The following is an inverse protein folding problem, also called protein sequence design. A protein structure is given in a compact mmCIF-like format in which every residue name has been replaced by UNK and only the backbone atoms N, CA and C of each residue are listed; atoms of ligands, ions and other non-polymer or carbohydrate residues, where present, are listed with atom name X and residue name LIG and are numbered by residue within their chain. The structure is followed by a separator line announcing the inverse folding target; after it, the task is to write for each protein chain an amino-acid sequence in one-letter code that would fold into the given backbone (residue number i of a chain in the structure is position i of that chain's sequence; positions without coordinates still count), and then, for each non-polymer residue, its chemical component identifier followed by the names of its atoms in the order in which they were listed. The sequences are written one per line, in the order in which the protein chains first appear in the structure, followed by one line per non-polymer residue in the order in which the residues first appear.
data_IF_095032623290
#
_entry.id   IF_095032623290
#
_cell.length_a   1.000
_cell.length_b   1.000
_cell.length_c   1.000
_cell.angle_alpha   90.00
_cell.angle_beta   90.00
_cell.angle_gamma   90.00
#
_symmetry.space_group_name_H-M   'P 1'
#
loop_
_entity.id
_entity.type
_entity.pdbx_description
1 polymer ?
#
# COMPACT_ATOMS: atom_id res chain seq x y z
N UNK A 1 40.35 -19.46 -35.81
CA UNK A 1 40.45 -19.14 -34.39
C UNK A 1 41.02 -17.82 -34.15
N UNK A 2 40.72 -17.08 -33.96
CA UNK A 2 39.61 -16.95 -32.41
C UNK A 2 38.04 -16.43 -32.44
N UNK A 3 37.26 -16.68 -32.71
CA UNK A 3 36.05 -16.58 -32.03
C UNK A 3 35.46 -15.19 -31.31
N UNK A 4 34.30 -14.74 -32.02
CA UNK A 4 33.35 -14.04 -31.78
C UNK A 4 33.04 -14.28 -30.34
N UNK A 5 32.70 -13.78 -29.38
CA UNK A 5 31.96 -13.77 -27.98
C UNK A 5 30.89 -12.93 -28.08
N UNK A 6 29.77 -13.81 -28.83
CA UNK A 6 29.01 -12.95 -28.41
C UNK A 6 28.54 -13.09 -26.60
N UNK A 7 28.76 -11.91 -26.72
CA UNK A 7 28.05 -11.10 -25.17
C UNK A 7 26.61 -11.27 -25.20
N UNK A 8 25.94 -12.23 -25.10
CA UNK A 8 24.15 -12.41 -24.79
C UNK A 8 24.30 -12.08 -23.24
N UNK A 9 23.85 -10.39 -23.42
CA UNK A 9 23.40 -9.86 -22.24
C UNK A 9 22.25 -10.98 -21.54
N UNK A 10 22.57 -11.62 -21.18
CA UNK A 10 20.87 -12.61 -20.44
C UNK A 10 20.18 -11.64 -19.84
N UNK A 11 18.84 -11.06 -20.14
CA UNK A 11 17.84 -11.05 -19.41
C UNK A 11 17.36 -11.80 -19.08
N UNK A 12 17.75 -11.42 -17.67
CA UNK A 12 16.84 -11.85 -16.09
C UNK A 12 15.81 -11.60 -16.37
N UNK A 13 14.38 -12.20 -17.41
CA UNK A 13 13.55 -12.61 -17.20
C UNK A 13 12.81 -13.60 -16.55
N UNK A 14 12.81 -12.91 -14.70
CA UNK A 14 12.45 -13.79 -14.41
C UNK A 14 10.66 -13.91 -14.29
N UNK A 15 10.70 -14.87 -15.44
CA UNK A 15 9.48 -15.75 -15.60
C UNK A 15 8.46 -15.98 -14.64
N UNK A 16 7.72 -15.09 -13.90
CA UNK A 16 7.01 -15.67 -12.95
C UNK A 16 5.72 -15.91 -14.22
N UNK A 17 5.21 -16.21 -14.91
CA UNK A 17 4.06 -17.38 -15.74
C UNK A 17 3.53 -18.13 -14.86
N UNK A 18 2.29 -17.55 -13.55
CA UNK A 18 1.15 -18.38 -13.73
C UNK A 18 0.32 -17.95 -12.19
N UNK A 19 0.49 -16.66 -11.71
CA UNK A 19 -0.80 -15.95 -11.50
C UNK A 19 -1.74 -15.01 -12.70
N UNK A 20 -2.54 -15.86 -13.20
CA UNK A 20 -3.32 -14.57 -13.96
C UNK A 20 -2.90 -13.16 -13.25
N UNK A 21 -3.05 -11.99 -14.07
CA UNK A 21 -3.03 -10.59 -13.44
C UNK A 21 -4.29 -10.58 -13.55
N UNK A 22 -5.47 -11.08 -12.66
CA UNK A 22 -6.37 -10.65 -12.07
C UNK A 22 -6.71 -9.83 -11.21
N UNK A 23 -7.41 -8.91 -11.19
CA UNK A 23 -7.91 -7.79 -10.11
C UNK A 23 -7.22 -8.24 -8.47
N UNK A 24 -7.47 -9.65 -7.96
CA UNK A 24 -7.20 -10.14 -7.24
C UNK A 24 -5.93 -10.50 -7.08
N UNK A 25 -4.99 -10.97 -7.78
CA UNK A 25 -4.19 -11.34 -7.88
C UNK A 25 -3.21 -9.92 -7.24
N UNK A 26 -3.05 -9.25 -7.96
CA UNK A 26 -2.37 -7.76 -8.20
C UNK A 26 -3.07 -6.76 -6.92
N UNK A 27 -3.85 -6.80 -6.24
CA UNK A 27 -4.47 -6.40 -4.83
C UNK A 27 -4.06 -7.43 -3.94
N UNK A 28 -3.61 -8.80 -3.55
CA UNK A 28 -2.99 -9.39 -2.60
C UNK A 28 -1.56 -9.33 -3.05
N UNK A 29 -1.29 -9.06 -4.19
CA UNK A 29 0.61 -9.23 -4.23
C UNK A 29 1.08 -7.21 -3.71
N UNK A 30 0.25 -6.52 -4.19
CA UNK A 30 0.26 -5.24 -3.76
C UNK A 30 0.62 -5.30 -2.58
N UNK A 31 -0.22 -5.92 -1.14
CA UNK A 31 -0.16 -5.49 -0.06
C UNK A 31 0.40 -6.73 0.94
N UNK A 32 0.34 -7.88 -0.07
CA UNK A 32 2.01 -8.31 0.77
C UNK A 32 3.74 -7.74 0.55
N UNK A 33 3.70 -7.14 -0.53
CA UNK A 33 4.99 -6.52 -0.79
C UNK A 33 5.25 -5.21 -0.18
N UNK A 34 3.90 -4.39 -0.36
CA UNK A 34 3.65 -3.37 0.93
C UNK A 34 4.18 -3.81 2.29
N UNK A 35 3.68 -4.73 3.33
CA UNK A 35 3.92 -4.83 4.24
C UNK A 35 5.06 -5.04 5.09
N UNK A 36 5.93 -5.91 3.29
CA UNK A 36 7.33 -6.29 3.58
C UNK A 36 8.18 -4.76 4.00
N UNK A 37 7.78 -3.67 3.52
CA UNK A 37 8.49 -2.55 3.60
C UNK A 37 8.29 -2.28 5.64
N UNK A 38 9.43 -1.45 5.58
CA UNK A 38 9.19 -0.99 7.40
C UNK A 38 8.59 0.43 6.95
N UNK A 39 7.80 1.16 7.68
CA UNK A 39 7.32 2.23 8.12
C UNK A 39 8.78 3.51 7.96
N UNK A 40 9.27 3.39 6.88
CA UNK A 40 10.60 4.32 6.82
C UNK A 40 10.04 5.15 5.04
N UNK A 41 11.38 5.36 5.00
CA UNK A 41 11.75 6.17 3.48
C UNK A 41 12.02 5.12 2.42
N UNK A 42 12.05 3.48 2.89
CA UNK A 42 11.81 2.67 2.24
C UNK A 42 10.77 1.98 1.31
N UNK A 43 9.81 2.33 2.50
CA UNK A 43 8.35 2.20 2.16
C UNK A 43 7.84 3.48 0.61
N UNK A 44 8.36 4.51 1.27
CA UNK A 44 7.90 5.60 0.25
C UNK A 44 8.47 5.16 -1.28
N UNK A 45 9.83 4.60 -0.95
CA UNK A 45 10.71 4.45 -2.66
C UNK A 45 10.27 3.36 -3.23
N UNK A 46 9.53 2.63 -2.56
CA UNK A 46 8.52 1.29 -2.82
C UNK A 46 7.45 1.69 -3.73
N UNK A 47 6.88 2.60 -2.79
CA UNK A 47 5.97 3.26 -3.54
C UNK A 47 5.64 3.75 -4.80
N UNK A 48 6.37 4.94 -4.53
CA UNK A 48 7.49 5.53 -6.04
C UNK A 48 8.02 4.76 -7.17
N UNK A 49 8.57 3.33 -6.94
CA UNK A 49 8.70 2.50 -7.77
C UNK A 49 7.66 1.73 -8.78
N UNK A 50 6.79 1.86 -7.98
CA UNK A 50 5.24 0.86 -8.23
C UNK A 50 4.92 1.16 -10.02
N UNK A 51 4.93 0.65 -10.79
CA UNK A 51 3.86 0.48 -12.22
C UNK A 51 2.82 0.38 -12.39
N UNK A 52 2.29 -0.26 -11.01
CA UNK A 52 0.95 -1.00 -11.10
C UNK A 52 -0.38 0.10 -10.13
N UNK A 53 0.59 0.85 -9.88
CA UNK A 53 -0.44 2.07 -8.64
C UNK A 53 -0.76 3.19 -10.02
N UNK A 54 -2.16 3.64 -9.45
CA UNK A 54 -2.33 4.96 -10.61
C UNK A 54 -1.30 6.29 -9.86
N UNK A 55 -1.39 7.21 -10.84
CA UNK A 55 -0.80 8.28 -10.50
C UNK A 55 -1.17 8.96 -9.24
N UNK A 56 -2.43 8.88 -9.42
CA UNK A 56 -3.00 9.47 -7.96
C UNK A 56 -3.10 8.82 -6.53
N UNK A 57 -3.26 7.74 -6.73
CA UNK A 57 -3.19 6.75 -5.50
C UNK A 57 -1.78 6.85 -5.06
N UNK A 58 -0.75 6.91 -5.66
CA UNK A 58 0.29 6.91 -5.32
C UNK A 58 0.77 7.90 -4.43
N UNK A 59 0.36 9.01 -5.11
CA UNK A 59 0.26 10.36 -4.89
C UNK A 59 -0.20 10.43 -3.45
N UNK A 60 -1.40 10.05 -3.25
CA UNK A 60 -2.04 10.29 -2.26
C UNK A 60 -1.30 9.49 -0.85
N UNK A 61 -1.37 8.26 -1.37
CA UNK A 61 -0.46 7.42 -0.16
C UNK A 61 0.43 7.81 0.42
N UNK A 62 1.70 8.27 -0.68
CA UNK A 62 2.73 8.45 -0.03
C UNK A 62 2.83 10.16 1.12
N UNK A 63 1.31 10.97 0.57
CA UNK A 63 0.91 11.79 1.99
C UNK A 63 0.15 11.10 2.79
N UNK A 64 -0.20 10.45 3.16
CA UNK A 64 -0.99 9.48 3.88
C UNK A 64 0.48 8.76 5.40
N UNK A 65 1.51 8.36 4.90
CA UNK A 65 2.78 7.75 4.89
C UNK A 65 3.73 8.83 5.54
N UNK A 66 3.93 9.86 4.74
CA UNK A 66 4.28 10.74 5.33
C UNK A 66 3.50 11.50 6.61
N UNK A 67 2.71 11.93 6.63
CA UNK A 67 1.45 12.12 8.01
C UNK A 67 1.68 11.16 9.08
N UNK A 68 2.12 10.03 8.67
CA UNK A 68 1.86 9.19 9.29
C UNK A 68 3.23 8.67 10.16
N UNK A 69 4.10 8.73 9.22
CA UNK A 69 6.07 8.60 10.02
C UNK A 69 5.85 10.73 10.93
N UNK A 70 5.56 11.15 10.66
CA UNK A 70 5.49 12.21 11.65
C UNK A 70 4.54 12.49 12.75
N UNK A 71 3.33 12.06 12.69
CA UNK A 71 2.11 11.82 13.56
C UNK A 71 2.86 11.08 14.68
N UNK A 72 3.40 9.27 14.11
CA UNK A 72 4.09 8.94 15.00
C UNK A 72 5.38 9.53 16.18
N UNK A 73 6.14 9.84 15.02
CA UNK A 73 7.16 10.65 15.75
C UNK A 73 6.50 11.47 17.28
N UNK A 74 5.83 12.62 16.68
CA UNK A 74 4.76 13.22 17.54
C UNK A 74 4.20 12.71 18.95
N UNK A 75 3.77 11.01 18.75
CA UNK A 75 3.00 11.00 19.54
C UNK A 75 3.72 10.32 20.70
N UNK A 76 5.04 9.46 20.06
CA UNK A 76 6.02 8.50 20.89
C UNK A 76 7.31 9.44 21.03
N UNK A 77 7.34 9.95 21.86
CA UNK A 77 8.86 10.47 22.13
C UNK A 77 10.09 10.84 21.21
N UNK A 78 10.25 11.46 20.06
CA UNK A 78 10.98 11.39 19.25
C UNK A 78 11.66 12.61 19.60
N UNK A 79 12.53 12.86 18.87
CA UNK A 79 13.88 14.05 18.71
C UNK A 79 13.42 15.38 18.65
N UNK A 80 12.22 15.36 17.81
CA UNK A 80 11.58 16.74 17.19
C UNK A 80 9.65 17.02 17.81
N UNK A 81 9.77 18.14 18.38
CA UNK A 81 8.27 18.76 18.52
C UNK A 81 7.81 18.95 17.63
N UNK A 82 6.17 19.51 17.47
CA UNK A 82 5.17 20.21 16.54
C UNK A 82 5.84 21.63 16.16
N UNK A 83 6.69 22.27 17.11
CA UNK A 83 7.46 23.65 16.86
C UNK A 83 8.53 23.54 15.95
N UNK A 84 9.12 21.93 15.57
CA UNK A 84 9.99 22.34 15.09
C UNK A 84 10.01 21.57 13.71
N UNK A 85 8.37 21.39 12.89
CA UNK A 85 7.78 20.99 11.56
C UNK A 85 7.94 22.27 10.85
N UNK A 86 7.85 22.43 9.51
CA UNK A 86 8.01 22.90 8.36
C UNK A 86 6.58 23.40 8.43
N UNK A 87 5.98 24.49 8.06
CA UNK A 87 4.34 24.70 7.58
C UNK A 87 3.55 23.42 6.96
N UNK A 88 4.54 23.06 5.76
CA UNK A 88 4.11 21.76 4.98
C UNK A 88 3.85 20.57 5.60
N UNK A 89 5.12 20.20 6.04
CA UNK A 89 5.00 18.94 7.19
C UNK A 89 3.78 19.35 8.26
N UNK A 90 3.35 20.38 9.07
CA UNK A 90 2.26 20.48 10.04
C UNK A 90 0.90 20.52 9.26
N UNK A 91 1.12 20.93 7.59
CA UNK A 91 -0.17 20.73 7.15
C UNK A 91 -0.23 19.21 6.63
N UNK A 92 0.69 18.36 6.36
CA UNK A 92 0.40 16.87 5.92
C UNK A 92 -0.33 16.12 7.51
N UNK A 93 0.60 16.58 8.30
CA UNK A 93 0.11 15.52 9.72
C UNK A 93 -1.70 16.32 10.26
N UNK A 94 -1.61 17.69 10.07
CA UNK A 94 -2.93 17.96 10.49
C UNK A 94 -4.20 17.30 9.25
N UNK A 95 -3.84 17.56 7.88
CA UNK A 95 -4.82 16.57 6.87
C UNK A 95 -4.58 15.34 7.17
N UNK A 96 -4.01 14.71 7.08
CA UNK A 96 -3.43 13.00 7.06
C UNK A 96 -3.39 12.29 7.45
N UNK A 97 -2.84 12.81 8.69
CA UNK A 97 -2.47 11.95 9.93
C UNK A 97 -4.17 11.49 11.04
N UNK A 98 -4.74 10.30 11.44
CA UNK A 98 -5.69 9.76 11.58
C UNK A 98 -5.79 9.08 13.35
N UNK A 99 -4.50 9.14 13.69
CA UNK A 99 -4.05 8.09 14.23
C UNK A 99 -3.51 6.53 14.26
N UNK A 100 -4.05 5.94 12.92
CA UNK A 100 -4.10 4.67 12.45
C UNK A 100 -3.01 4.98 11.24
N UNK A 101 -2.30 3.71 10.94
CA UNK A 101 -1.88 3.51 10.13
C UNK A 101 -2.70 3.76 8.78
N UNK A 102 -2.45 3.88 7.39
CA UNK A 102 -3.49 3.77 5.95
C UNK A 102 -3.59 2.73 5.28
N UNK A 103 -2.80 1.76 5.99
CA UNK A 103 -2.99 0.58 5.41
C UNK A 103 -2.64 -1.11 6.48
N UNK A 104 -1.54 -0.30 7.26
CA UNK A 104 -0.94 -1.92 8.04
C UNK A 104 -1.92 -1.51 9.33
N UNK A 105 -2.89 -2.47 9.43
CA UNK A 105 -3.30 -2.34 11.38
C UNK A 105 -2.68 -3.29 11.77
N UNK A 106 -2.72 -2.95 13.19
CA UNK A 106 -1.94 -3.64 14.96
C UNK A 106 -0.86 -3.16 14.62
N UNK A 107 -0.24 -3.56 15.94
CA UNK A 107 1.00 -3.20 17.05
C UNK A 107 2.01 -4.14 15.95
N UNK A 108 1.52 -5.03 15.01
CA UNK A 108 3.01 -5.46 14.77
C UNK A 108 2.93 -6.32 13.01
N UNK A 109 2.62 -5.58 12.09
CA UNK A 109 2.91 -5.28 10.89
C UNK A 109 1.49 -5.94 10.55
N UNK A 110 1.50 -6.88 8.93
CA UNK A 110 0.23 -6.98 8.20
C UNK A 110 0.11 -8.55 8.41
N UNK A 111 -1.10 -9.04 7.75
CA UNK A 111 -1.05 -10.55 7.72
C UNK A 111 -0.19 -11.10 6.58
N UNK A 112 0.85 -12.21 6.59
CA UNK A 112 1.20 -12.78 5.59
C UNK A 112 0.68 -13.12 4.56
N UNK A 113 -0.62 -13.62 4.48
CA UNK A 113 -1.23 -13.39 3.25
C UNK A 113 -2.78 -13.34 3.07
N UNK A 114 -3.41 -13.03 2.02
CA UNK A 114 -4.59 -12.97 1.84
C UNK A 114 -5.63 -14.11 1.34
N UNK A 115 -6.89 -14.22 1.73
CA UNK A 115 -8.00 -14.40 1.01
C UNK A 115 -8.80 -13.31 0.41
N UNK A 116 -9.87 -13.77 -0.57
CA UNK A 116 -10.62 -12.79 -1.31
C UNK A 116 -11.90 -12.50 -0.34
N UNK A 117 -12.74 -12.17 -0.08
CA UNK A 117 -14.29 -12.12 0.83
C UNK A 117 -14.97 -11.33 -0.44
N UNK A 118 -14.68 -10.34 -1.08
CA UNK A 118 -15.50 -10.32 -2.69
C UNK A 118 -14.97 -9.39 -3.29
N UNK A 119 -15.11 -8.98 -4.79
CA UNK A 119 -15.20 -8.71 -5.56
C UNK A 119 -16.20 -8.02 -6.05
N UNK A 120 -16.45 -6.70 -6.17
CA UNK A 120 -17.54 -5.92 -6.23
C UNK A 120 -17.23 -4.83 -7.13
N UNK A 121 -17.16 -4.42 -8.49
CA UNK A 121 -17.44 -3.08 -8.85
C UNK A 121 -15.88 -2.20 -8.86
N UNK A 122 -15.02 -3.44 -8.83
CA UNK A 122 -12.78 -3.22 -8.58
C UNK A 122 -12.96 -3.21 -7.18
N UNK A 123 -13.80 -2.75 -5.85
CA UNK A 123 -13.48 -2.93 -4.58
C UNK A 123 -13.76 -4.33 -4.24
N UNK A 124 -12.14 -4.80 -4.02
CA UNK A 124 -11.82 -5.90 -3.78
C UNK A 124 -11.78 -5.80 -1.90
N UNK A 125 -12.39 -6.62 -1.41
CA UNK A 125 -12.61 -6.96 0.49
C UNK A 125 -11.62 -7.81 0.18
N UNK A 126 -10.37 -7.65 1.40
CA UNK A 126 -9.31 -9.10 1.83
C UNK A 126 -9.07 -9.32 2.96
N UNK A 127 -9.25 -10.41 3.38
CA UNK A 127 -8.99 -10.40 4.89
C UNK A 127 -7.63 -11.33 5.14
N UNK A 128 -7.18 -11.29 5.84
CA UNK A 128 -5.52 -11.73 6.55
C UNK A 128 -6.01 -13.06 6.87
N UNK A 129 -4.93 -14.11 5.95
CA UNK A 129 -4.77 -15.60 6.78
C UNK A 129 -4.14 -15.62 7.95
N UNK A 130 -5.44 -16.27 8.55
CA UNK A 130 -4.64 -16.39 10.39
C UNK A 130 -4.53 -15.19 10.87
N UNK A 131 -5.41 -14.12 10.83
CA UNK A 131 -5.59 -13.06 11.47
C UNK A 131 -6.91 -12.73 11.21
N UNK A 132 -8.08 -13.23 11.24
CA UNK A 132 -9.61 -13.38 11.66
C UNK A 132 -9.88 -12.11 11.09
N UNK A 133 -9.49 -11.20 12.33
CA UNK A 133 -10.46 -9.44 12.64
C UNK A 133 -9.27 -8.60 11.20
N UNK A 134 -8.37 -8.79 10.37
CA UNK A 134 -7.71 -7.82 9.66
C UNK A 134 -8.51 -7.77 8.18
N UNK A 135 -9.08 -7.01 7.81
CA UNK A 135 -9.98 -6.74 6.72
C UNK A 135 -9.54 -5.58 6.10
N UNK A 136 -9.60 -5.48 4.79
CA UNK A 136 -9.60 -4.35 3.67
C UNK A 136 -9.63 -4.05 2.73
N UNK A 137 -10.38 -2.89 2.27
CA UNK A 137 -10.71 -2.82 0.82
C UNK A 137 -9.38 -2.88 -0.25
N UNK A 138 -9.31 -3.17 -1.49
CA UNK A 138 -8.39 -2.38 -2.33
C UNK A 138 -9.35 -2.14 -3.23
N UNK A 139 -8.98 -0.91 -3.94
CA UNK A 139 -9.93 -0.60 -5.24
C UNK A 139 -8.43 -0.88 -6.36
N UNK A 140 -9.08 -1.84 -7.40
CA UNK A 140 -8.58 -2.04 -8.66
C UNK A 140 -9.42 -1.36 -9.49
N UNK A 141 -8.80 -0.62 -10.69
CA UNK A 141 -9.65 -0.03 -12.16
C UNK A 141 -8.40 -0.79 -13.33
N UNK A 142 -9.58 -0.61 -14.26
CA UNK A 142 -8.62 -1.06 -15.81
C UNK A 142 -8.23 0.09 -16.33
N UNK A 143 -7.01 0.54 -16.56
CA UNK A 143 -6.48 1.72 -17.63
C UNK A 143 -5.81 1.24 -18.84
N UNK A 144 -6.44 1.54 -20.11
CA UNK A 144 -6.03 0.77 -21.30
C UNK A 144 -5.65 -0.56 -21.35
N UNK A 145 -6.78 -1.29 -20.83
CA UNK A 145 -6.50 -2.81 -20.76
C UNK A 145 -5.59 -3.41 -19.79
N UNK A 146 -5.24 -2.61 -18.66
CA UNK A 146 -4.26 -2.57 -17.25
C UNK A 146 -5.14 -2.74 -16.15
N UNK A 147 -4.82 -3.75 -15.59
CA UNK A 147 -5.19 -3.23 -14.06
C UNK A 147 -4.07 -2.37 -13.00
N UNK A 148 -4.72 -1.45 -12.44
CA UNK A 148 -4.01 -0.63 -11.70
C UNK A 148 -4.49 -0.79 -10.04
N UNK A 149 -3.95 -0.45 -9.21
CA UNK A 149 -4.69 -0.06 -7.91
C UNK A 149 -4.80 1.50 -7.76
N UNK A 150 -5.67 1.91 -7.59
CA UNK A 150 -6.14 3.07 -7.36
C UNK A 150 -6.91 3.48 -5.84
N UNK A 151 -6.93 2.37 -5.18
CA UNK A 151 -7.09 2.67 -3.16
C UNK A 151 -6.81 1.12 -2.53
N UNK A 152 -6.34 1.93 -1.47
CA UNK A 152 -6.16 0.57 -0.68
C UNK A 152 -6.38 1.43 1.21
N UNK A 153 -7.18 0.92 2.11
CA UNK A 153 -7.32 0.98 3.22
C UNK A 153 -8.15 2.46 3.41
N UNK A 154 -7.68 3.82 4.05
CA UNK A 154 -7.91 4.69 4.07
C UNK A 154 -7.67 5.76 2.82
N UNK A 155 -6.80 5.05 1.45
CA UNK A 155 -6.87 5.90 0.44
C UNK A 155 -7.40 5.63 -0.35
N UNK A 156 -8.27 6.35 -1.02
CA UNK A 156 -9.10 6.43 -2.12
C UNK A 156 -9.91 5.16 -1.79
N UNK A 157 -10.46 5.23 -0.67
CA UNK A 157 -11.77 3.94 -0.52
C UNK A 157 -12.91 4.71 -0.03
N UNK A 158 -14.28 4.55 -0.78
CA UNK A 158 -15.58 5.45 -0.34
C UNK A 158 -15.27 4.95 1.75
N UNK A 159 -15.52 6.08 1.91
CA UNK A 159 -15.86 6.36 3.99
C UNK A 159 -16.86 4.89 3.78
N UNK A 160 -18.03 4.60 3.56
CA UNK A 160 -18.74 3.58 3.61
C UNK A 160 -18.40 2.09 3.66
N UNK A 161 -17.72 2.04 2.28
CA UNK A 161 -17.06 0.37 2.45
C UNK A 161 -15.68 0.93 3.69
N UNK A 162 -14.83 1.65 3.75
CA UNK A 162 -14.05 1.41 5.17
C UNK A 162 -14.51 1.77 6.25
N UNK A 163 -15.39 2.33 6.82
CA UNK A 163 -16.53 2.12 7.68
C UNK A 163 -17.02 0.76 8.07
N UNK A 164 -17.45 0.16 6.80
CA UNK A 164 -18.06 -1.33 6.79
C UNK A 164 -17.35 -2.52 7.22
N UNK A 165 -15.91 -1.98 7.67
CA UNK A 165 -15.23 -3.49 7.90
C UNK A 165 -14.32 -2.87 9.29
N UNK A 166 -14.63 -1.46 9.79
CA UNK A 166 -13.65 -0.86 10.88
C UNK A 166 -14.98 -0.64 11.80
N UNK A 167 -16.48 -0.75 11.89
CA UNK A 167 -17.68 0.21 12.86
C UNK A 167 -17.72 -0.87 13.37
N UNK A 168 -17.17 -2.47 13.80
CA UNK A 168 -17.71 -3.28 15.09
C UNK A 168 -17.02 -2.93 16.18
N UNK A 169 -16.51 -1.52 16.68
CA UNK A 169 -15.81 -1.20 17.81
C UNK A 169 -16.37 0.05 18.44
N UNK A 170 -17.60 0.18 18.51
CA UNK A 170 -18.53 0.94 18.97
C UNK A 170 -19.74 0.75 19.78
#
# INVERSE_FOLDING_TARGET
MKLFKSLLVVLFLSLSLNAKDTPESIAINFLIEYDKQGVNQELIDYIRAQKNLTKYFKHELIRYEYAFILGICLEYDCPYEEKDFIPEEAMLVSKYYKGDHPIIYGNGGGPSNYKVVSNKNGYILLSGVDWLDYRIYVKVINVDGKFMIDGAGMVNIPEELYNSIHSENY
#
